data_IF_964464617667
#
_entry.id   IF_964464617667
#
_cell.length_a   1.000
_cell.length_b   1.000
_cell.length_c   1.000
_cell.angle_alpha   90.00
_cell.angle_beta   90.00
_cell.angle_gamma   90.00
#
_symmetry.space_group_name_H-M   'P 1'
#
loop_
_entity.id
_entity.type
_entity.pdbx_description
1 polymer ?
2 non-polymer ?
3 water ?
#
# COMPACT_ATOMS: atom_id res chain seq x y z
N UNK A 1 3.08 16.31 -20.50
CA UNK A 1 3.68 16.34 -19.15
C UNK A 1 4.94 15.48 -19.09
N UNK A 2 6.10 16.12 -19.01
CA UNK A 2 7.35 15.41 -18.76
C UNK A 2 7.46 15.00 -17.29
N UNK A 3 7.99 13.81 -17.02
CA UNK A 3 8.09 13.24 -15.67
C UNK A 3 8.94 14.10 -14.71
N UNK A 4 10.05 14.64 -15.23
CA UNK A 4 10.88 15.57 -14.47
C UNK A 4 10.15 16.87 -14.14
N UNK A 5 9.29 17.30 -15.06
CA UNK A 5 8.50 18.50 -14.89
C UNK A 5 7.41 18.32 -13.86
N UNK A 6 6.74 17.17 -13.89
CA UNK A 6 5.78 16.78 -12.85
C UNK A 6 6.38 16.81 -11.44
N UNK A 7 7.51 16.13 -11.28
CA UNK A 7 8.26 16.06 -10.03
C UNK A 7 8.64 17.47 -9.56
N UNK A 8 9.19 18.25 -10.48
CA UNK A 8 9.60 19.63 -10.23
C UNK A 8 8.42 20.59 -9.92
N UNK A 9 7.27 20.38 -10.57
CA UNK A 9 6.06 21.18 -10.31
C UNK A 9 5.50 20.88 -8.93
N UNK A 10 5.49 19.59 -8.55
CA UNK A 10 5.01 19.15 -7.23
C UNK A 10 5.89 19.74 -6.11
N UNK A 11 7.19 19.77 -6.35
CA UNK A 11 8.16 20.34 -5.42
C UNK A 11 7.97 21.84 -5.21
N UNK A 12 7.48 22.56 -6.23
CA UNK A 12 7.17 23.99 -6.11
C UNK A 12 6.09 24.28 -5.06
N UNK A 13 5.02 23.50 -5.06
CA UNK A 13 3.87 23.81 -4.21
C UNK A 13 3.71 22.85 -3.00
N UNK A 14 4.55 21.82 -2.93
CA UNK A 14 4.48 20.85 -1.84
C UNK A 14 5.85 20.20 -1.58
N UNK A 15 6.71 20.89 -0.83
CA UNK A 15 8.02 20.34 -0.46
C UNK A 15 8.38 20.68 0.98
N UNK A 16 8.18 19.71 1.88
CA UNK A 16 8.56 19.84 3.31
C UNK A 16 9.44 18.66 3.71
N UNK A 17 10.77 18.78 3.54
CA UNK A 17 11.69 17.65 3.77
C UNK A 17 11.80 17.17 5.23
N UNK A 18 11.43 18.03 6.18
CA UNK A 18 11.39 17.63 7.60
C UNK A 18 10.09 16.90 7.98
N UNK A 19 9.27 16.60 6.98
CA UNK A 19 8.00 15.90 7.17
C UNK A 19 7.91 14.69 6.26
N UNK A 20 8.97 13.88 6.24
CA UNK A 20 9.01 12.70 5.38
C UNK A 20 7.88 11.70 5.72
N UNK A 21 7.46 11.66 6.98
CA UNK A 21 6.42 10.71 7.40
C UNK A 21 5.05 11.12 6.86
N UNK A 22 4.77 12.42 6.88
CA UNK A 22 3.58 12.96 6.24
C UNK A 22 3.36 12.33 4.87
N UNK A 23 4.40 12.38 4.02
CA UNK A 23 4.30 11.92 2.65
C UNK A 23 4.14 10.43 2.53
N UNK A 24 4.82 9.67 3.39
CA UNK A 24 4.66 8.23 3.36
C UNK A 24 3.25 7.84 3.82
N UNK A 25 2.78 8.46 4.91
CA UNK A 25 1.40 8.26 5.37
C UNK A 25 0.39 8.51 4.25
N UNK A 26 0.52 9.68 3.61
CA UNK A 26 -0.35 10.09 2.49
C UNK A 26 -0.31 9.09 1.32
N UNK A 27 0.87 8.56 1.02
CA UNK A 27 0.99 7.49 0.01
C UNK A 27 0.11 6.29 0.36
N UNK A 28 0.19 5.83 1.62
CA UNK A 28 -0.58 4.66 2.05
C UNK A 28 -2.09 4.93 2.02
N UNK A 29 -2.50 6.15 2.40
CA UNK A 29 -3.89 6.61 2.25
C UNK A 29 -4.45 6.47 0.83
N UNK A 30 -3.68 6.89 -0.17
CA UNK A 30 -4.08 6.87 -1.57
C UNK A 30 -4.13 5.46 -2.15
N UNK A 31 -3.20 4.62 -1.71
CA UNK A 31 -3.22 3.23 -2.13
C UNK A 31 -4.48 2.56 -1.57
N UNK A 32 -4.91 2.93 -0.37
CA UNK A 32 -6.15 2.40 0.20
C UNK A 32 -7.35 2.93 -0.56
N UNK A 33 -7.30 4.20 -0.97
CA UNK A 33 -8.36 4.76 -1.79
C UNK A 33 -8.38 4.18 -3.20
N UNK A 34 -7.19 3.89 -3.72
CA UNK A 34 -7.10 3.24 -5.01
C UNK A 34 -7.70 1.83 -4.99
N UNK A 35 -7.51 1.13 -3.88
CA UNK A 35 -7.98 -0.22 -3.75
C UNK A 35 -9.50 -0.25 -3.76
N UNK A 36 -10.12 0.76 -3.13
CA UNK A 36 -11.55 0.92 -3.11
C UNK A 36 -12.12 1.11 -4.53
N UNK A 37 -11.46 1.96 -5.31
CA UNK A 37 -11.83 2.27 -6.69
C UNK A 37 -11.77 1.07 -7.61
N UNK A 38 -10.69 0.29 -7.52
CA UNK A 38 -10.61 -0.94 -8.28
C UNK A 38 -11.73 -1.90 -7.84
N UNK A 39 -11.90 -2.07 -6.53
CA UNK A 39 -12.93 -2.94 -6.00
C UNK A 39 -14.31 -2.60 -6.56
N UNK A 40 -14.62 -1.30 -6.59
CA UNK A 40 -15.88 -0.78 -7.10
C UNK A 40 -15.95 -0.69 -8.62
N UNK A 41 -14.87 -1.11 -9.29
CA UNK A 41 -14.82 -1.13 -10.76
C UNK A 41 -14.99 0.21 -11.43
N UNK A 42 -14.49 1.29 -10.81
CA UNK A 42 -14.62 2.63 -11.40
C UNK A 42 -13.50 2.94 -12.41
N UNK A 43 -13.40 2.07 -13.42
CA UNK A 43 -12.42 2.16 -14.49
C UNK A 43 -12.83 3.13 -15.57
N UNK A 44 -11.93 3.34 -16.52
CA UNK A 44 -12.20 4.19 -17.67
C UNK A 44 -11.53 5.54 -17.50
N UNK A 45 -11.70 6.41 -18.50
CA UNK A 45 -11.18 7.77 -18.39
C UNK A 45 -12.33 8.74 -18.11
N UNK A 46 -12.44 9.19 -16.86
CA UNK A 46 -13.53 10.07 -16.41
C UNK A 46 -13.50 11.48 -17.01
N UNK A 47 -14.70 12.02 -17.20
CA UNK A 47 -14.91 13.45 -17.35
C UNK A 47 -14.68 14.09 -15.98
N UNK A 48 -14.85 15.40 -15.89
CA UNK A 48 -14.60 16.15 -14.65
C UNK A 48 -15.56 15.77 -13.50
N UNK A 49 -16.81 15.45 -13.83
CA UNK A 49 -17.83 15.14 -12.82
C UNK A 49 -17.79 13.67 -12.35
N UNK A 50 -17.09 12.83 -13.11
CA UNK A 50 -16.91 11.43 -12.74
C UNK A 50 -15.57 11.21 -12.06
N UNK A 51 -14.81 12.28 -11.88
CA UNK A 51 -13.41 12.17 -11.41
C UNK A 51 -13.23 11.73 -9.94
N UNK A 52 -14.05 12.29 -9.05
CA UNK A 52 -13.96 11.96 -7.62
C UNK A 52 -14.23 10.47 -7.40
N UNK A 53 -13.28 9.77 -6.77
CA UNK A 53 -13.45 8.36 -6.47
C UNK A 53 -13.02 7.39 -7.56
N UNK A 54 -12.83 7.90 -8.78
CA UNK A 54 -12.44 7.11 -9.95
C UNK A 54 -11.09 6.44 -9.79
N UNK A 55 -10.93 5.27 -10.40
CA UNK A 55 -9.64 4.61 -10.48
C UNK A 55 -8.57 5.59 -11.00
N UNK A 56 -8.95 6.37 -12.01
CA UNK A 56 -8.06 7.38 -12.59
C UNK A 56 -7.51 8.38 -11.56
N UNK A 57 -8.38 8.92 -10.72
CA UNK A 57 -7.97 9.90 -9.71
C UNK A 57 -7.07 9.31 -8.64
N UNK A 58 -7.36 8.08 -8.22
CA UNK A 58 -6.56 7.42 -7.17
C UNK A 58 -5.18 7.04 -7.67
N UNK A 59 -5.10 6.53 -8.91
CA UNK A 59 -3.79 6.31 -9.55
C UNK A 59 -3.02 7.62 -9.66
N UNK A 60 -3.71 8.72 -10.02
CA UNK A 60 -3.01 9.99 -10.07
C UNK A 60 -2.49 10.37 -8.68
N UNK A 61 -3.38 10.37 -7.68
CA UNK A 61 -3.01 10.69 -6.30
C UNK A 61 -1.83 9.83 -5.78
N UNK A 62 -1.79 8.56 -6.16
CA UNK A 62 -0.63 7.71 -5.86
C UNK A 62 0.63 8.16 -6.61
N UNK A 63 0.48 8.46 -7.91
CA UNK A 63 1.57 9.08 -8.68
C UNK A 63 2.12 10.34 -7.99
N UNK A 64 1.22 11.15 -7.44
CA UNK A 64 1.59 12.43 -6.86
C UNK A 64 2.53 12.22 -5.68
N UNK A 65 2.25 11.22 -4.85
CA UNK A 65 3.02 10.98 -3.64
C UNK A 65 4.28 10.18 -3.89
N UNK A 66 4.30 9.43 -4.99
CA UNK A 66 5.55 8.81 -5.47
C UNK A 66 6.54 9.89 -5.85
N UNK A 67 6.08 10.87 -6.64
CA UNK A 67 6.87 12.04 -7.03
C UNK A 67 7.31 12.92 -5.85
N UNK A 68 6.40 13.16 -4.92
CA UNK A 68 6.67 13.99 -3.76
C UNK A 68 7.59 13.27 -2.77
N UNK A 69 7.51 11.93 -2.69
CA UNK A 69 8.50 11.17 -1.91
C UNK A 69 9.86 11.21 -2.58
N UNK A 70 9.87 11.12 -3.92
CA UNK A 70 11.11 11.24 -4.67
C UNK A 70 11.83 12.55 -4.35
N UNK A 71 11.09 13.66 -4.36
CA UNK A 71 11.66 14.98 -4.03
C UNK A 71 12.28 14.99 -2.62
N UNK A 72 11.55 14.45 -1.66
CA UNK A 72 11.97 14.37 -0.24
C UNK A 72 13.22 13.53 -0.05
N UNK A 73 13.30 12.43 -0.80
CA UNK A 73 14.38 11.47 -0.67
C UNK A 73 15.55 11.68 -1.62
N UNK A 74 15.54 12.82 -2.32
CA UNK A 74 16.61 13.19 -3.25
C UNK A 74 16.73 12.28 -4.46
N UNK A 75 15.58 11.76 -4.93
CA UNK A 75 15.50 10.84 -6.06
C UNK A 75 15.11 11.56 -7.34
N UNK A 76 15.84 11.29 -8.42
CA UNK A 76 15.48 11.73 -9.75
C UNK A 76 14.84 10.54 -10.45
N UNK A 77 13.53 10.60 -10.64
CA UNK A 77 12.77 9.48 -11.20
C UNK A 77 13.13 9.18 -12.64
N UNK A 78 13.41 10.23 -13.41
CA UNK A 78 13.76 10.12 -14.83
C UNK A 78 15.15 9.50 -15.00
N UNK A 79 16.09 9.89 -14.13
CA UNK A 79 17.41 9.27 -14.07
C UNK A 79 17.32 7.81 -13.60
N UNK A 80 16.45 7.55 -12.62
CA UNK A 80 16.19 6.19 -12.11
C UNK A 80 15.54 5.29 -13.19
N UNK A 81 14.58 5.84 -13.92
CA UNK A 81 13.99 5.16 -15.10
C UNK A 81 15.03 4.74 -16.13
N UNK A 82 15.97 5.64 -16.45
CA UNK A 82 17.05 5.34 -17.38
C UNK A 82 17.89 4.17 -16.88
N UNK A 83 18.25 4.20 -15.60
CA UNK A 83 19.09 3.15 -15.00
C UNK A 83 18.40 1.78 -15.01
N UNK A 84 17.10 1.76 -14.70
CA UNK A 84 16.28 0.55 -14.74
C UNK A 84 16.17 -0.04 -16.13
N UNK A 85 16.08 0.83 -17.13
CA UNK A 85 16.16 0.43 -18.53
C UNK A 85 17.40 -0.42 -18.81
N UNK A 86 18.53 0.02 -18.29
CA UNK A 86 19.83 -0.64 -18.49
C UNK A 86 19.82 -2.04 -17.87
N UNK A 87 19.39 -2.15 -16.61
CA UNK A 87 19.31 -3.43 -15.92
C UNK A 87 18.29 -4.40 -16.55
N UNK A 88 17.20 -3.86 -17.08
CA UNK A 88 16.20 -4.67 -17.74
C UNK A 88 16.66 -5.26 -19.06
N UNK A 89 17.48 -4.50 -19.78
CA UNK A 89 18.02 -4.96 -21.06
C UNK A 89 19.04 -6.10 -20.89
N UNK A 90 19.73 -6.12 -19.76
CA UNK A 90 20.81 -7.10 -19.50
C UNK A 90 20.30 -8.51 -19.22
N UNK B 1 11.57 12.21 -21.08
CA UNK B 1 10.59 11.09 -20.91
C UNK B 1 9.20 11.64 -20.57
N UNK B 2 8.32 11.72 -21.57
CA UNK B 2 6.93 12.11 -21.33
C UNK B 2 6.20 11.02 -20.55
N UNK B 3 5.31 11.43 -19.64
CA UNK B 3 4.53 10.50 -18.81
C UNK B 3 3.59 9.61 -19.64
N UNK B 4 3.04 10.14 -20.74
CA UNK B 4 2.22 9.32 -21.64
C UNK B 4 3.07 8.35 -22.46
N UNK B 5 4.31 8.75 -22.73
CA UNK B 5 5.31 7.87 -23.36
C UNK B 5 5.77 6.75 -22.41
N UNK B 6 5.91 7.05 -21.12
CA UNK B 6 6.24 6.02 -20.14
C UNK B 6 5.12 4.98 -20.08
N UNK B 7 3.89 5.47 -19.96
CA UNK B 7 2.69 4.63 -19.92
C UNK B 7 2.57 3.75 -21.18
N UNK B 8 2.82 4.32 -22.35
CA UNK B 8 2.73 3.57 -23.60
C UNK B 8 3.92 2.66 -23.86
N UNK B 9 5.10 3.03 -23.39
CA UNK B 9 6.28 2.16 -23.44
C UNK B 9 6.08 0.93 -22.53
N UNK B 10 5.52 1.14 -21.35
CA UNK B 10 5.14 0.04 -20.47
C UNK B 10 3.98 -0.82 -21.08
N UNK B 11 3.07 -0.20 -21.83
CA UNK B 11 2.00 -0.94 -22.50
C UNK B 11 2.54 -1.81 -23.63
N UNK B 12 3.60 -1.35 -24.27
CA UNK B 12 4.24 -2.09 -25.37
C UNK B 12 4.78 -3.42 -24.91
N UNK B 13 5.19 -3.50 -23.65
CA UNK B 13 5.95 -4.64 -23.20
C UNK B 13 5.30 -5.45 -22.08
N UNK B 14 4.23 -4.93 -21.49
CA UNK B 14 3.59 -5.57 -20.35
C UNK B 14 2.12 -5.15 -20.26
N UNK B 15 1.28 -5.79 -21.07
CA UNK B 15 -0.14 -5.49 -21.13
C UNK B 15 -1.01 -6.76 -21.17
N UNK B 16 -1.53 -7.15 -20.02
CA UNK B 16 -2.43 -8.30 -19.90
C UNK B 16 -3.69 -7.85 -19.17
N UNK B 17 -4.64 -7.24 -19.89
CA UNK B 17 -5.82 -6.68 -19.22
C UNK B 17 -6.75 -7.73 -18.58
N UNK B 18 -6.60 -9.00 -18.96
CA UNK B 18 -7.30 -10.08 -18.25
C UNK B 18 -6.59 -10.52 -16.96
N UNK B 19 -5.48 -9.87 -16.63
CA UNK B 19 -4.77 -10.16 -15.37
C UNK B 19 -4.68 -8.91 -14.52
N UNK B 20 -5.83 -8.28 -14.28
CA UNK B 20 -5.88 -7.07 -13.47
C UNK B 20 -5.39 -7.32 -12.05
N UNK B 21 -5.59 -8.54 -11.52
CA UNK B 21 -5.16 -8.82 -10.14
C UNK B 21 -3.64 -8.90 -10.01
N UNK B 22 -3.01 -9.58 -10.97
CA UNK B 22 -1.57 -9.62 -11.06
C UNK B 22 -1.02 -8.22 -10.76
N UNK B 23 -1.47 -7.22 -11.52
CA UNK B 23 -0.93 -5.88 -11.40
C UNK B 23 -1.17 -5.19 -10.06
N UNK B 24 -2.37 -5.40 -9.47
CA UNK B 24 -2.69 -4.84 -8.18
C UNK B 24 -1.86 -5.53 -7.11
N UNK B 25 -1.78 -6.87 -7.19
CA UNK B 25 -0.89 -7.61 -6.29
C UNK B 25 0.53 -7.01 -6.36
N UNK B 26 1.04 -6.79 -7.57
CA UNK B 26 2.41 -6.26 -7.74
C UNK B 26 2.58 -4.85 -7.15
N UNK B 27 1.60 -3.97 -7.38
CA UNK B 27 1.64 -2.63 -6.80
C UNK B 27 1.89 -2.72 -5.28
N UNK B 28 1.07 -3.50 -4.60
CA UNK B 28 1.15 -3.66 -3.16
C UNK B 28 2.51 -4.26 -2.71
N UNK B 29 3.01 -5.24 -3.46
CA UNK B 29 4.39 -5.78 -3.24
C UNK B 29 5.44 -4.67 -3.25
N UNK B 30 5.37 -3.81 -4.27
CA UNK B 30 6.36 -2.74 -4.44
C UNK B 30 6.29 -1.67 -3.35
N UNK B 31 5.07 -1.30 -2.95
CA UNK B 31 4.84 -0.43 -1.78
C UNK B 31 5.42 -1.05 -0.47
N UNK B 32 5.27 -2.37 -0.29
CA UNK B 32 5.94 -3.06 0.81
C UNK B 32 7.45 -2.94 0.74
N UNK B 33 8.02 -3.14 -0.45
CA UNK B 33 9.46 -2.98 -0.60
C UNK B 33 9.91 -1.54 -0.40
N UNK B 34 9.09 -0.59 -0.82
CA UNK B 34 9.37 0.84 -0.63
C UNK B 34 9.43 1.19 0.87
N UNK B 35 8.46 0.70 1.62
CA UNK B 35 8.42 0.88 3.06
C UNK B 35 9.72 0.43 3.70
N UNK B 36 10.22 -0.71 3.23
CA UNK B 36 11.48 -1.25 3.72
C UNK B 36 12.67 -0.34 3.40
N UNK B 37 12.72 0.16 2.16
CA UNK B 37 13.84 1.02 1.76
C UNK B 37 13.86 2.34 2.55
N UNK B 38 12.69 2.92 2.79
CA UNK B 38 12.57 4.15 3.58
C UNK B 38 12.96 3.91 5.05
N UNK B 39 12.50 2.80 5.61
CA UNK B 39 12.82 2.39 6.97
C UNK B 39 14.32 2.25 7.16
N UNK B 40 14.98 1.69 6.16
CA UNK B 40 16.42 1.49 6.22
C UNK B 40 17.22 2.74 5.86
N UNK B 41 16.55 3.81 5.43
CA UNK B 41 17.22 5.08 5.12
C UNK B 41 18.03 5.05 3.81
N UNK B 42 17.59 4.25 2.85
CA UNK B 42 18.38 4.11 1.61
C UNK B 42 17.99 5.19 0.60
N UNK B 43 18.26 6.45 0.99
CA UNK B 43 17.82 7.62 0.24
C UNK B 43 18.89 8.13 -0.72
N UNK B 44 18.58 9.21 -1.43
CA UNK B 44 19.50 9.78 -2.42
C UNK B 44 19.29 9.20 -3.82
N UNK B 45 20.18 9.55 -4.75
CA UNK B 45 20.09 9.10 -6.13
C UNK B 45 21.24 8.12 -6.43
N UNK B 46 20.91 6.82 -6.49
CA UNK B 46 21.93 5.77 -6.59
C UNK B 46 22.57 5.72 -7.96
N UNK B 47 23.84 5.31 -8.00
CA UNK B 47 24.45 4.82 -9.22
C UNK B 47 23.80 3.47 -9.54
N UNK B 48 24.25 2.84 -10.63
CA UNK B 48 23.74 1.55 -11.07
C UNK B 48 23.97 0.42 -10.07
N UNK B 49 25.15 0.41 -9.44
CA UNK B 49 25.48 -0.66 -8.49
C UNK B 49 24.92 -0.38 -7.08
N UNK B 50 24.37 0.80 -6.87
CA UNK B 50 23.64 1.11 -5.62
C UNK B 50 22.14 0.89 -5.73
N UNK B 51 21.64 0.65 -6.94
CA UNK B 51 20.19 0.65 -7.23
C UNK B 51 19.30 -0.35 -6.46
N UNK B 52 19.73 -1.61 -6.39
CA UNK B 52 18.93 -2.67 -5.77
C UNK B 52 18.60 -2.36 -4.32
N UNK B 53 17.32 -2.25 -4.01
CA UNK B 53 16.90 -2.09 -2.63
C UNK B 53 16.86 -0.64 -2.18
N UNK B 54 17.15 0.28 -3.10
CA UNK B 54 17.15 1.71 -2.80
C UNK B 54 15.75 2.31 -2.81
N UNK B 55 15.56 3.41 -2.09
CA UNK B 55 14.29 4.17 -2.13
C UNK B 55 14.00 4.54 -3.61
N UNK B 56 15.05 4.89 -4.35
CA UNK B 56 14.90 5.27 -5.75
C UNK B 56 14.27 4.17 -6.62
N UNK B 57 14.81 2.96 -6.50
CA UNK B 57 14.29 1.79 -7.22
C UNK B 57 12.84 1.49 -6.91
N UNK B 58 12.53 1.41 -5.61
CA UNK B 58 11.18 1.12 -5.14
C UNK B 58 10.21 2.21 -5.50
N UNK B 59 10.66 3.47 -5.49
CA UNK B 59 9.82 4.57 -5.97
C UNK B 59 9.46 4.32 -7.45
N UNK B 60 10.46 4.00 -8.26
CA UNK B 60 10.22 3.69 -9.64
C UNK B 60 9.32 2.47 -9.83
N UNK B 61 9.57 1.40 -9.07
CA UNK B 61 8.78 0.18 -9.22
C UNK B 61 7.31 0.40 -8.87
N UNK B 62 7.02 1.22 -7.87
CA UNK B 62 5.63 1.65 -7.61
C UNK B 62 5.09 2.44 -8.84
N UNK B 63 5.89 3.37 -9.36
CA UNK B 63 5.50 4.16 -10.55
C UNK B 63 5.14 3.25 -11.75
N UNK B 64 6.00 2.27 -12.04
CA UNK B 64 5.76 1.26 -13.07
C UNK B 64 4.34 0.65 -12.96
N UNK B 65 3.98 0.17 -11.76
CA UNK B 65 2.66 -0.44 -11.56
C UNK B 65 1.51 0.56 -11.55
N UNK B 66 1.76 1.79 -11.13
CA UNK B 66 0.77 2.85 -11.32
C UNK B 66 0.42 2.95 -12.81
N UNK B 67 1.44 3.09 -13.66
CA UNK B 67 1.30 3.18 -15.10
C UNK B 67 0.70 1.90 -15.70
N UNK B 68 1.17 0.74 -15.24
CA UNK B 68 0.69 -0.53 -15.76
C UNK B 68 -0.79 -0.71 -15.44
N UNK B 69 -1.17 -0.32 -14.22
CA UNK B 69 -2.58 -0.33 -13.80
C UNK B 69 -3.41 0.66 -14.61
N UNK B 70 -2.85 1.85 -14.85
CA UNK B 70 -3.50 2.84 -15.72
C UNK B 70 -3.85 2.27 -17.11
N UNK B 71 -2.88 1.64 -17.79
CA UNK B 71 -3.13 0.96 -19.09
C UNK B 71 -4.31 -0.02 -18.96
N UNK B 72 -4.20 -0.92 -17.98
CA UNK B 72 -5.21 -1.94 -17.66
C UNK B 72 -6.60 -1.36 -17.39
N UNK B 73 -6.65 -0.21 -16.72
CA UNK B 73 -7.95 0.39 -16.35
C UNK B 73 -8.46 1.45 -17.32
N UNK B 74 -7.77 1.57 -18.46
CA UNK B 74 -8.15 2.50 -19.52
C UNK B 74 -7.92 3.93 -19.09
N UNK B 75 -6.99 4.12 -18.15
CA UNK B 75 -6.67 5.44 -17.63
C UNK B 75 -5.54 6.11 -18.40
N UNK B 76 -5.77 7.33 -18.85
CA UNK B 76 -4.74 8.21 -19.39
C UNK B 76 -4.30 9.13 -18.24
N UNK B 77 -3.07 8.94 -17.77
CA UNK B 77 -2.60 9.63 -16.55
C UNK B 77 -2.35 11.10 -16.79
N UNK B 78 -1.82 11.40 -17.98
CA UNK B 78 -1.53 12.78 -18.39
C UNK B 78 -2.81 13.60 -18.53
N UNK B 79 -3.87 13.00 -19.06
CA UNK B 79 -5.17 13.66 -19.19
C UNK B 79 -5.86 13.81 -17.83
N UNK B 80 -5.66 12.82 -16.95
CA UNK B 80 -6.16 12.88 -15.58
C UNK B 80 -5.47 13.98 -14.77
N UNK B 81 -4.14 14.04 -14.88
CA UNK B 81 -3.34 15.13 -14.30
C UNK B 81 -3.93 16.48 -14.66
N UNK B 82 -4.31 16.64 -15.92
CA UNK B 82 -4.82 17.92 -16.42
C UNK B 82 -6.14 18.30 -15.75
N UNK B 83 -7.06 17.33 -15.66
CA UNK B 83 -8.34 17.54 -14.96
C UNK B 83 -8.14 17.89 -13.47
N UNK B 84 -7.13 17.29 -12.83
CA UNK B 84 -6.78 17.64 -11.45
C UNK B 84 -6.29 19.09 -11.32
N UNK B 85 -5.57 19.59 -12.35
CA UNK B 85 -5.17 21.02 -12.43
C UNK B 85 -6.38 21.96 -12.44
N UNK B 86 -7.45 21.51 -13.09
CA UNK B 86 -8.68 22.31 -13.21
C UNK B 86 -9.36 22.41 -11.85
N UNK B 87 -9.54 21.25 -11.20
CA UNK B 87 -10.05 21.14 -9.83
C UNK B 87 -9.23 21.97 -8.85
N UNK B 88 -7.90 21.93 -9.00
CA UNK B 88 -7.01 22.62 -8.06
C UNK B 88 -6.94 24.14 -8.24
N UNK B 89 -7.53 24.63 -9.33
CA UNK B 89 -7.66 26.09 -9.54
C UNK B 89 -9.05 26.58 -9.13
N UNK B 90 -10.04 25.70 -9.23
CA UNK B 90 -11.42 26.02 -8.80
C UNK B 90 -11.58 25.76 -7.30
N UNK C 12 -22.18 -15.88 2.19
CA UNK C 12 -22.04 -14.52 1.59
C UNK C 12 -21.29 -14.53 0.25
N UNK C 13 -20.22 -15.32 0.17
CA UNK C 13 -19.44 -15.56 -1.07
C UNK C 13 -19.41 -17.06 -1.38
N UNK C 14 -19.66 -17.47 -2.62
CA UNK C 14 -19.56 -18.90 -2.95
C UNK C 14 -18.31 -19.37 -3.77
N UNK C 15 -17.79 -18.50 -4.63
CA UNK C 15 -16.55 -18.78 -5.37
C UNK C 15 -15.37 -18.16 -4.60
N UNK C 16 -14.41 -18.99 -4.16
CA UNK C 16 -13.41 -18.59 -3.15
C UNK C 16 -12.34 -17.57 -3.57
N UNK C 17 -11.82 -17.65 -4.82
CA UNK C 17 -10.97 -16.54 -5.27
C UNK C 17 -11.68 -15.17 -5.20
N UNK C 18 -13.00 -15.15 -5.44
CA UNK C 18 -13.76 -13.90 -5.37
C UNK C 18 -13.88 -13.34 -3.95
N UNK C 19 -14.01 -14.25 -2.99
CA UNK C 19 -14.03 -13.91 -1.58
C UNK C 19 -12.67 -13.42 -1.09
N UNK C 20 -11.60 -14.13 -1.42
CA UNK C 20 -10.21 -13.71 -1.19
C UNK C 20 -9.93 -12.32 -1.83
N UNK C 21 -10.27 -12.15 -3.10
CA UNK C 21 -10.05 -10.85 -3.75
C UNK C 21 -10.74 -9.69 -3.02
N UNK C 22 -12.01 -9.87 -2.64
CA UNK C 22 -12.76 -8.86 -1.85
C UNK C 22 -12.05 -8.50 -0.54
N UNK C 23 -11.73 -9.52 0.24
CA UNK C 23 -11.09 -9.31 1.52
C UNK C 23 -9.73 -8.64 1.41
N UNK C 24 -8.97 -8.95 0.35
CA UNK C 24 -7.68 -8.30 0.09
C UNK C 24 -7.85 -6.83 -0.29
N UNK C 25 -8.87 -6.50 -1.11
CA UNK C 25 -9.18 -5.10 -1.40
C UNK C 25 -9.55 -4.35 -0.11
N UNK C 26 -10.38 -4.97 0.72
CA UNK C 26 -10.82 -4.33 1.96
C UNK C 26 -9.65 -4.14 2.91
N UNK C 27 -8.79 -5.15 3.02
CA UNK C 27 -7.61 -5.07 3.88
C UNK C 27 -6.78 -3.84 3.51
N UNK C 28 -6.57 -3.61 2.21
CA UNK C 28 -5.71 -2.49 1.75
C UNK C 28 -6.38 -1.13 2.03
N UNK C 29 -7.66 -1.04 1.71
CA UNK C 29 -8.55 0.06 2.12
C UNK C 29 -8.41 0.42 3.61
N UNK C 30 -8.47 -0.60 4.47
CA UNK C 30 -8.38 -0.38 5.90
C UNK C 30 -6.97 0.01 6.34
N UNK C 31 -5.95 -0.48 5.63
CA UNK C 31 -4.57 -0.09 5.92
C UNK C 31 -4.42 1.38 5.58
N UNK C 32 -4.97 1.81 4.43
CA UNK C 32 -5.05 3.24 4.05
C UNK C 32 -5.72 4.10 5.12
N UNK C 33 -6.81 3.60 5.71
CA UNK C 33 -7.52 4.34 6.74
C UNK C 33 -6.76 4.43 8.05
N UNK C 34 -6.04 3.36 8.40
CA UNK C 34 -5.14 3.33 9.55
C UNK C 34 -3.96 4.31 9.41
N UNK C 35 -3.43 4.41 8.19
CA UNK C 35 -2.39 5.37 7.92
C UNK C 35 -2.87 6.78 8.23
N UNK C 36 -4.10 7.08 7.82
CA UNK C 36 -4.70 8.38 8.10
C UNK C 36 -4.90 8.62 9.60
N UNK C 37 -5.30 7.58 10.34
CA UNK C 37 -5.63 7.75 11.78
C UNK C 37 -4.35 7.96 12.62
N UNK C 38 -3.25 7.36 12.15
CA UNK C 38 -1.94 7.52 12.77
C UNK C 38 -1.37 8.92 12.46
N UNK C 39 -1.43 9.34 11.20
CA UNK C 39 -1.00 10.69 10.80
C UNK C 39 -1.69 11.79 11.61
N UNK C 40 -2.96 11.56 11.94
CA UNK C 40 -3.77 12.51 12.70
C UNK C 40 -3.65 12.34 14.22
N UNK C 41 -2.93 11.31 14.68
CA UNK C 41 -2.71 11.11 16.10
C UNK C 41 -3.94 10.68 16.88
N UNK C 42 -4.84 9.94 16.25
CA UNK C 42 -6.08 9.55 16.91
C UNK C 42 -5.92 8.31 17.80
N UNK C 43 -4.91 8.38 18.68
CA UNK C 43 -4.46 7.26 19.53
C UNK C 43 -5.32 7.14 20.80
N UNK C 44 -5.04 6.10 21.59
CA UNK C 44 -5.75 5.82 22.83
C UNK C 44 -6.98 4.93 22.61
N UNK C 45 -7.69 4.64 23.69
CA UNK C 45 -8.94 3.88 23.64
C UNK C 45 -10.14 4.84 23.66
N UNK C 46 -10.87 4.93 22.54
CA UNK C 46 -12.01 5.84 22.45
C UNK C 46 -13.29 5.28 23.09
N UNK C 47 -14.15 6.19 23.54
CA UNK C 47 -15.53 5.82 23.82
C UNK C 47 -16.24 5.64 22.47
N UNK C 48 -17.57 5.53 22.47
CA UNK C 48 -18.29 5.18 21.24
C UNK C 48 -18.39 6.34 20.26
N UNK C 49 -18.41 7.56 20.79
CA UNK C 49 -18.51 8.80 20.02
C UNK C 49 -17.19 9.19 19.35
N UNK C 50 -16.10 8.57 19.80
CA UNK C 50 -14.75 8.87 19.31
C UNK C 50 -14.21 7.72 18.45
N UNK C 51 -15.01 6.68 18.24
CA UNK C 51 -14.53 5.47 17.58
C UNK C 51 -14.30 5.70 16.09
N UNK C 52 -15.23 6.41 15.43
CA UNK C 52 -15.09 6.63 13.97
C UNK C 52 -13.83 7.41 13.62
N UNK C 53 -12.97 6.77 12.83
CA UNK C 53 -11.73 7.42 12.39
C UNK C 53 -10.55 7.34 13.35
N UNK C 54 -10.75 6.70 14.50
CA UNK C 54 -9.70 6.49 15.50
C UNK C 54 -8.72 5.37 15.11
N UNK C 55 -7.50 5.42 15.64
CA UNK C 55 -6.52 4.33 15.45
C UNK C 55 -7.09 2.97 15.90
N UNK C 56 -7.75 2.95 17.06
CA UNK C 56 -8.45 1.75 17.56
C UNK C 56 -9.32 1.07 16.48
N UNK C 57 -10.21 1.85 15.87
CA UNK C 57 -11.12 1.34 14.85
C UNK C 57 -10.42 0.73 13.66
N UNK C 58 -9.41 1.43 13.14
CA UNK C 58 -8.70 0.98 11.94
C UNK C 58 -7.85 -0.26 12.23
N UNK C 59 -7.21 -0.30 13.39
CA UNK C 59 -6.48 -1.49 13.82
C UNK C 59 -7.40 -2.71 13.85
N UNK C 60 -8.54 -2.59 14.51
CA UNK C 60 -9.55 -3.67 14.51
C UNK C 60 -10.03 -4.05 13.09
N UNK C 61 -10.26 -3.05 12.25
CA UNK C 61 -10.70 -3.25 10.87
C UNK C 61 -9.63 -4.01 10.07
N UNK C 62 -8.37 -3.58 10.14
CA UNK C 62 -7.26 -4.41 9.58
C UNK C 62 -7.25 -5.85 10.19
N UNK C 63 -7.34 -5.96 11.50
CA UNK C 63 -7.38 -7.27 12.15
C UNK C 63 -8.50 -8.15 11.57
N UNK C 64 -9.65 -7.52 11.30
CA UNK C 64 -10.84 -8.21 10.85
C UNK C 64 -10.62 -8.90 9.49
N UNK C 65 -10.03 -8.18 8.54
CA UNK C 65 -9.74 -8.73 7.21
C UNK C 65 -8.59 -9.74 7.18
N UNK C 66 -7.61 -9.58 8.09
CA UNK C 66 -6.56 -10.57 8.28
C UNK C 66 -7.19 -11.93 8.61
N UNK C 67 -8.13 -11.91 9.55
CA UNK C 67 -8.84 -13.07 9.99
C UNK C 67 -9.75 -13.62 8.88
N UNK C 68 -10.47 -12.73 8.19
CA UNK C 68 -11.39 -13.15 7.14
C UNK C 68 -10.55 -13.82 6.04
N UNK C 69 -9.41 -13.20 5.70
CA UNK C 69 -8.49 -13.80 4.74
C UNK C 69 -7.89 -15.12 5.23
N UNK C 70 -7.71 -15.29 6.54
CA UNK C 70 -7.20 -16.56 7.06
C UNK C 70 -8.22 -17.71 6.96
N UNK C 71 -9.49 -17.38 7.17
CA UNK C 71 -10.57 -18.34 7.06
C UNK C 71 -10.71 -18.87 5.64
N UNK C 72 -10.71 -17.97 4.65
CA UNK C 72 -10.88 -18.40 3.26
C UNK C 72 -9.64 -19.12 2.67
N UNK C 73 -8.46 -18.86 3.23
CA UNK C 73 -7.22 -19.52 2.77
C UNK C 73 -6.87 -20.76 3.58
N UNK C 74 -7.71 -21.14 4.53
CA UNK C 74 -7.50 -22.39 5.27
C UNK C 74 -6.38 -22.29 6.28
N UNK C 75 -6.18 -21.08 6.79
CA UNK C 75 -5.14 -20.78 7.78
C UNK C 75 -5.65 -20.83 9.22
N UNK C 76 -4.92 -21.57 10.04
CA UNK C 76 -5.11 -21.50 11.46
C UNK C 76 -4.03 -20.56 12.03
N UNK C 77 -4.47 -19.42 12.54
CA UNK C 77 -3.53 -18.44 13.07
C UNK C 77 -2.91 -18.85 14.41
N UNK C 78 -3.64 -19.65 15.20
CA UNK C 78 -3.12 -20.16 16.46
C UNK C 78 -1.96 -21.14 16.22
N UNK C 79 -2.17 -22.10 15.32
CA UNK C 79 -1.14 -23.09 14.95
C UNK C 79 0.04 -22.43 14.24
N UNK C 80 -0.21 -21.41 13.43
CA UNK C 80 0.86 -20.68 12.74
C UNK C 80 1.74 -19.92 13.73
N UNK C 81 1.10 -19.25 14.67
CA UNK C 81 1.77 -18.55 15.75
C UNK C 81 2.71 -19.54 16.48
N UNK C 82 2.17 -20.70 16.85
CA UNK C 82 2.95 -21.76 17.49
C UNK C 82 4.13 -22.25 16.66
N UNK C 83 3.93 -22.44 15.36
CA UNK C 83 5.03 -22.83 14.46
C UNK C 83 6.15 -21.77 14.38
N UNK C 84 5.75 -20.49 14.35
CA UNK C 84 6.68 -19.36 14.35
C UNK C 84 7.53 -19.32 15.61
N UNK C 85 6.90 -19.53 16.76
CA UNK C 85 7.59 -19.64 18.05
C UNK C 85 8.68 -20.72 18.07
N UNK C 86 8.41 -21.87 17.45
CA UNK C 86 9.36 -22.98 17.37
C UNK C 86 10.57 -22.53 16.54
N UNK C 87 10.28 -21.92 15.39
CA UNK C 87 11.31 -21.33 14.52
C UNK C 87 12.20 -20.29 15.21
N UNK C 88 11.57 -19.34 15.91
CA UNK C 88 12.30 -18.26 16.56
C UNK C 88 13.24 -18.79 17.61
N UNK C 89 12.76 -19.78 18.35
CA UNK C 89 13.54 -20.43 19.38
C UNK C 89 14.75 -21.15 18.77
N UNK C 90 14.58 -21.68 17.56
CA UNK C 90 15.66 -22.37 16.85
C UNK C 90 16.72 -21.39 16.38
N UNK D 13 12.38 0.11 22.25
CA UNK D 13 12.05 1.57 22.09
C UNK D 13 11.74 2.21 23.43
N UNK D 14 11.78 3.54 23.49
CA UNK D 14 11.19 4.27 24.63
C UNK D 14 10.55 5.62 24.24
N UNK D 15 10.96 6.18 23.10
CA UNK D 15 10.28 7.33 22.50
C UNK D 15 9.14 6.81 21.58
N UNK D 16 7.89 7.04 22.01
CA UNK D 16 6.72 6.38 21.41
C UNK D 16 6.53 6.56 19.90
N UNK D 17 6.68 7.81 19.37
CA UNK D 17 6.58 7.97 17.91
C UNK D 17 7.59 7.14 17.09
N UNK D 18 8.82 6.97 17.56
CA UNK D 18 9.78 6.12 16.83
C UNK D 18 9.38 4.63 16.79
N UNK D 19 8.75 4.17 17.88
CA UNK D 19 8.20 2.82 17.98
C UNK D 19 7.03 2.64 16.99
N UNK D 20 6.11 3.60 16.99
CA UNK D 20 4.95 3.60 16.09
C UNK D 20 5.39 3.66 14.61
N UNK D 21 6.30 4.57 14.29
CA UNK D 21 6.79 4.65 12.92
C UNK D 21 7.45 3.37 12.45
N UNK D 22 8.18 2.69 13.34
CA UNK D 22 8.82 1.41 13.04
C UNK D 22 7.80 0.32 12.73
N UNK D 23 6.82 0.16 13.61
CA UNK D 23 5.81 -0.89 13.45
C UNK D 23 4.90 -0.62 12.26
N UNK D 24 4.71 0.66 11.93
CA UNK D 24 3.95 0.99 10.74
C UNK D 24 4.74 0.65 9.47
N UNK D 25 6.03 1.01 9.39
CA UNK D 25 6.85 0.52 8.28
C UNK D 25 6.67 -0.99 8.13
N UNK D 26 6.82 -1.74 9.23
CA UNK D 26 6.85 -3.20 9.19
C UNK D 26 5.52 -3.74 8.74
N UNK D 27 4.44 -3.09 9.19
CA UNK D 27 3.09 -3.45 8.77
C UNK D 27 2.97 -3.45 7.26
N UNK D 28 3.49 -2.39 6.62
CA UNK D 28 3.41 -2.22 5.15
C UNK D 28 4.29 -3.25 4.43
N UNK D 29 5.43 -3.58 5.02
CA UNK D 29 6.34 -4.61 4.50
C UNK D 29 5.67 -5.97 4.48
N UNK D 30 4.99 -6.31 5.57
CA UNK D 30 4.32 -7.60 5.66
C UNK D 30 3.09 -7.67 4.75
N UNK D 31 2.35 -6.56 4.62
CA UNK D 31 1.20 -6.48 3.71
C UNK D 31 1.68 -6.70 2.27
N UNK D 32 2.88 -6.20 1.97
CA UNK D 32 3.54 -6.47 0.71
C UNK D 32 3.87 -7.93 0.56
N UNK D 33 4.46 -8.54 1.59
CA UNK D 33 4.83 -9.96 1.48
C UNK D 33 3.58 -10.84 1.44
N UNK D 34 2.50 -10.38 2.05
CA UNK D 34 1.24 -11.12 2.06
C UNK D 34 0.65 -11.12 0.63
N UNK D 35 0.73 -9.97 -0.03
CA UNK D 35 0.28 -9.82 -1.42
C UNK D 35 0.99 -10.80 -2.34
N UNK D 36 2.32 -10.86 -2.22
CA UNK D 36 3.11 -11.82 -3.00
C UNK D 36 2.62 -13.26 -2.77
N UNK D 37 2.36 -13.61 -1.51
CA UNK D 37 2.03 -15.02 -1.14
C UNK D 37 0.61 -15.44 -1.58
N UNK D 38 -0.29 -14.47 -1.67
CA UNK D 38 -1.63 -14.65 -2.23
C UNK D 38 -1.51 -14.82 -3.76
N UNK D 39 -0.73 -13.95 -4.38
CA UNK D 39 -0.46 -14.01 -5.84
C UNK D 39 0.03 -15.40 -6.27
N UNK D 40 0.97 -15.94 -5.50
CA UNK D 40 1.57 -17.25 -5.76
C UNK D 40 0.73 -18.46 -5.28
N UNK D 41 -0.39 -18.21 -4.62
CA UNK D 41 -1.34 -19.28 -4.22
C UNK D 41 -0.84 -20.15 -3.08
N UNK D 42 -0.03 -19.56 -2.19
CA UNK D 42 0.59 -20.32 -1.12
C UNK D 42 -0.32 -20.54 0.11
N UNK D 43 -1.52 -21.06 -0.17
CA UNK D 43 -2.60 -21.16 0.83
C UNK D 43 -2.52 -22.45 1.66
N UNK D 44 -3.47 -22.59 2.59
CA UNK D 44 -3.56 -23.76 3.44
C UNK D 44 -2.80 -23.55 4.74
N UNK D 45 -2.76 -24.60 5.55
CA UNK D 45 -1.99 -24.60 6.79
C UNK D 45 -0.70 -25.36 6.54
N UNK D 46 0.44 -24.65 6.46
CA UNK D 46 1.72 -25.31 6.17
C UNK D 46 2.28 -26.04 7.37
N UNK D 47 3.05 -27.09 7.09
CA UNK D 47 3.93 -27.67 8.08
C UNK D 47 5.15 -26.76 8.14
N UNK D 48 6.04 -27.05 9.07
CA UNK D 48 7.20 -26.18 9.34
C UNK D 48 8.07 -25.88 8.11
N UNK D 49 8.29 -26.89 7.28
CA UNK D 49 9.12 -26.74 6.07
C UNK D 49 8.47 -25.96 4.93
N UNK D 50 7.20 -25.58 5.09
CA UNK D 50 6.48 -24.78 4.09
C UNK D 50 6.00 -23.45 4.68
N UNK D 51 6.44 -23.15 5.90
CA UNK D 51 6.02 -21.94 6.60
C UNK D 51 6.49 -20.68 5.89
N UNK D 52 7.78 -20.64 5.55
CA UNK D 52 8.39 -19.48 4.89
C UNK D 52 7.69 -19.13 3.59
N UNK D 53 7.26 -17.89 3.48
CA UNK D 53 6.59 -17.41 2.27
C UNK D 53 5.14 -17.82 2.11
N UNK D 54 4.60 -18.60 3.05
CA UNK D 54 3.21 -19.04 2.97
C UNK D 54 2.27 -17.89 3.33
N UNK D 55 1.03 -17.97 2.84
CA UNK D 55 0.00 -16.98 3.19
C UNK D 55 -0.11 -16.95 4.73
N UNK D 56 -0.11 -18.12 5.36
CA UNK D 56 -0.21 -18.26 6.81
C UNK D 56 0.79 -17.39 7.56
N UNK D 57 2.08 -17.48 7.19
CA UNK D 57 3.14 -16.70 7.82
C UNK D 57 2.90 -15.21 7.64
N UNK D 58 2.44 -14.82 6.47
CA UNK D 58 2.28 -13.41 6.16
C UNK D 58 1.07 -12.83 6.89
N UNK D 59 -0.03 -13.58 6.94
CA UNK D 59 -1.19 -13.20 7.75
C UNK D 59 -0.80 -13.09 9.24
N UNK D 60 -0.03 -14.04 9.76
CA UNK D 60 0.47 -13.90 11.12
C UNK D 60 1.35 -12.66 11.32
N UNK D 61 2.26 -12.40 10.37
CA UNK D 61 3.19 -11.26 10.47
C UNK D 61 2.46 -9.92 10.47
N UNK D 62 1.42 -9.80 9.63
CA UNK D 62 0.57 -8.58 9.63
C UNK D 62 -0.15 -8.44 10.97
N UNK D 63 -0.74 -9.53 11.44
CA UNK D 63 -1.43 -9.55 12.71
C UNK D 63 -0.48 -9.08 13.79
N UNK D 64 0.80 -9.46 13.63
CA UNK D 64 1.80 -9.21 14.67
C UNK D 64 1.98 -7.71 14.84
N UNK D 65 2.05 -7.00 13.71
CA UNK D 65 2.32 -5.54 13.74
C UNK D 65 1.09 -4.69 14.06
N UNK D 66 -0.09 -5.13 13.63
CA UNK D 66 -1.34 -4.63 14.15
C UNK D 66 -1.35 -4.60 15.68
N UNK D 67 -1.06 -5.75 16.29
CA UNK D 67 -0.98 -5.89 17.73
C UNK D 67 0.12 -5.02 18.35
N UNK D 68 1.26 -4.94 17.67
CA UNK D 68 2.36 -4.15 18.18
C UNK D 68 1.94 -2.67 18.16
N UNK D 69 1.22 -2.26 17.11
CA UNK D 69 0.73 -0.89 17.00
C UNK D 69 -0.33 -0.57 18.05
N UNK D 70 -1.17 -1.55 18.36
CA UNK D 70 -2.21 -1.37 19.38
C UNK D 70 -1.60 -1.18 20.77
N UNK D 71 -0.56 -1.93 21.06
CA UNK D 71 0.16 -1.77 22.33
C UNK D 71 0.71 -0.35 22.49
N UNK D 72 1.41 0.14 21.47
CA UNK D 72 2.04 1.47 21.51
C UNK D 72 1.02 2.64 21.43
N UNK D 73 -0.05 2.51 20.65
CA UNK D 73 -1.06 3.56 20.58
C UNK D 73 -2.11 3.57 21.70
N UNK D 74 -1.97 2.68 22.69
CA UNK D 74 -2.87 2.63 23.84
C UNK D 74 -4.22 2.00 23.53
N UNK D 75 -4.22 1.07 22.58
CA UNK D 75 -5.45 0.46 22.11
C UNK D 75 -5.71 -0.91 22.74
N UNK D 76 -6.91 -1.06 23.26
CA UNK D 76 -7.38 -2.35 23.73
C UNK D 76 -8.21 -2.99 22.60
N UNK D 77 -7.61 -3.94 21.88
CA UNK D 77 -8.30 -4.55 20.74
C UNK D 77 -9.59 -5.28 21.12
N UNK D 78 -9.59 -5.88 22.31
CA UNK D 78 -10.76 -6.65 22.78
C UNK D 78 -11.94 -5.76 23.15
N UNK D 79 -11.66 -4.60 23.75
CA UNK D 79 -12.70 -3.61 24.08
C UNK D 79 -13.18 -2.87 22.82
N UNK D 80 -12.28 -2.71 21.85
CA UNK D 80 -12.65 -2.12 20.57
C UNK D 80 -13.62 -3.04 19.80
N UNK D 81 -13.32 -4.33 19.77
CA UNK D 81 -14.19 -5.36 19.18
C UNK D 81 -15.62 -5.26 19.70
N UNK D 82 -15.75 -5.14 21.02
CA UNK D 82 -17.03 -5.03 21.69
C UNK D 82 -17.81 -3.75 21.33
N UNK D 83 -17.11 -2.62 21.26
CA UNK D 83 -17.71 -1.37 20.79
C UNK D 83 -18.23 -1.49 19.36
N UNK D 84 -17.44 -2.13 18.50
CA UNK D 84 -17.84 -2.40 17.12
C UNK D 84 -19.08 -3.25 17.03
N UNK D 85 -19.25 -4.17 17.99
CA UNK D 85 -20.40 -5.07 18.01
C UNK D 85 -21.71 -4.35 18.30
N UNK D 86 -21.65 -3.30 19.13
CA UNK D 86 -22.82 -2.44 19.39
C UNK D 86 -23.22 -1.71 18.11
N UNK D 87 -22.26 -1.04 17.47
CA UNK D 87 -22.50 -0.33 16.21
C UNK D 87 -23.09 -1.25 15.15
N UNK D 88 -22.63 -2.50 15.15
CA UNK D 88 -23.10 -3.55 14.25
C UNK D 88 -24.60 -3.86 14.41
N UNK D 89 -25.03 -4.09 15.65
CA UNK D 89 -26.43 -4.37 15.94
C UNK D 89 -27.27 -3.11 15.70
N UNK D 90 -26.64 -1.95 15.82
CA UNK D 90 -27.31 -0.66 15.61
C UNK D 90 -27.41 -0.37 14.11
X LIG E 1 -7.47 10.01 -3.20
X LIG F 1 11.04 -3.89 -5.92
X LIG G 1 -12.10 1.65 8.48
X LIG H 1 6.93 -11.93 6.47
#
# INVERSE_FOLDING_TARGET
>A
MKLSELQSHIKEFDYAPEQSEHYFFKLIEEVGELSESIRKGKSGQPTLDELKGSVAEELYDVLYYVCALANIHGVNLEKTHELKEVLNKVKYNRHHHHHH
>B
MKLSELQSHIKEFDYAPEQSEHYFFKLIEEVGELSESIRKGKSGQPTLDELKGSVAEELYDVLYYVCALANIHGVNLEKTHELKEVLNKVKYNRHHHHHH
>C
MKLSELQSHIKEFDYAPEQSEHYFFKLIEEVGELSESIRKGKSGQPTLDELKGSVAEELYDVLYYVCALANIHGVNLEKTHELKEVLNKVKYNRHHHHHH
>D
MKLSELQSHIKEFDYAPEQSEHYFFKLIEEVGELSESIRKGKSGQPTLDELKGSVAEELYDVLYYVCALANIHGVNLEKTHELKEVLNKVKYNRHHHHHH
>E hetero
1 MG MG
>F hetero
1 MG MG
>G hetero
1 MG MG
>H hetero
1 MG MG
#
